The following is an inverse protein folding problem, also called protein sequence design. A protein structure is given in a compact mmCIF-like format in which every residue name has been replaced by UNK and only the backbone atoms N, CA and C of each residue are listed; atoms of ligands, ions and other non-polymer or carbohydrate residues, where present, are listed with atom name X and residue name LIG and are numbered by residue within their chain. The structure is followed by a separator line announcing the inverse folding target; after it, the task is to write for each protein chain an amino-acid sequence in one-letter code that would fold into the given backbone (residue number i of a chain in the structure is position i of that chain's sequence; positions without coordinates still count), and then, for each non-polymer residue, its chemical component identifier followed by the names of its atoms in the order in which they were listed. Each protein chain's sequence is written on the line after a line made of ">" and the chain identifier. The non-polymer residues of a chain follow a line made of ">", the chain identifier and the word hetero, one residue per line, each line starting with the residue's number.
data_IF_747655684382
#
_entry.id   IF_747655684382
#
_cell.length_a   1.000
_cell.length_b   1.000
_cell.length_c   1.000
_cell.angle_alpha   90.00
_cell.angle_beta   90.00
_cell.angle_gamma   90.00
#
_symmetry.space_group_name_H-M   'P 1'
#
loop_
_entity.id
_entity.type
_entity.pdbx_description
1 polymer ?
#
# COMPACT_ATOMS: atom_id res chain seq x y z
N UNK A 1 22.87 7.67 -16.52
CA UNK A 1 22.20 7.69 -15.08
C UNK A 1 22.98 7.66 -14.33
N UNK A 2 23.39 8.96 -13.52
CA UNK A 2 24.07 8.49 -11.89
C UNK A 2 23.00 9.22 -10.68
N UNK A 3 22.48 8.35 -9.99
CA UNK A 3 21.73 8.44 -8.75
C UNK A 3 22.42 8.52 -7.80
N UNK A 4 22.61 8.93 -6.38
CA UNK A 4 23.27 8.73 -5.19
C UNK A 4 22.12 9.07 -4.35
N UNK A 5 22.04 7.64 -3.69
CA UNK A 5 20.73 7.71 -1.94
C UNK A 5 21.63 6.83 -1.32
N UNK A 6 21.54 7.73 -0.33
CA UNK A 6 22.25 7.99 1.03
C UNK A 6 21.49 8.13 2.15
N UNK A 7 20.94 6.50 3.21
CA UNK A 7 22.12 5.74 3.55
C UNK A 7 22.23 4.45 2.65
N UNK A 8 21.36 3.94 2.00
CA UNK A 8 20.91 3.00 0.89
C UNK A 8 20.01 3.58 -0.44
N UNK A 9 19.94 2.98 -1.31
CA UNK A 9 19.03 2.98 -2.15
C UNK A 9 17.77 1.93 -1.89
N UNK A 10 16.73 2.21 -2.09
CA UNK A 10 15.50 1.41 -1.89
C UNK A 10 15.66 0.18 -3.25
N UNK A 11 15.75 -1.35 -2.96
CA UNK A 11 16.03 -1.94 -3.70
C UNK A 11 14.57 -2.55 -4.74
N UNK A 12 13.47 -2.28 -3.56
CA UNK A 12 12.72 -3.42 -4.17
C UNK A 12 11.31 -1.83 -5.03
N UNK A 13 11.08 -1.16 -4.18
CA UNK A 13 10.72 -0.14 -5.30
C UNK A 13 11.49 0.70 -6.46
N UNK A 14 12.58 -0.22 -6.58
CA UNK A 14 13.40 0.15 -7.89
C UNK A 14 12.85 0.20 -9.38
N UNK A 15 12.43 1.52 -9.82
CA UNK A 15 11.73 0.42 -10.61
C UNK A 15 12.37 1.29 -12.36
N UNK A 16 13.31 0.48 -12.99
CA UNK A 16 13.68 1.38 -14.36
C UNK A 16 13.11 0.62 -15.33
N UNK A 17 12.88 1.39 -16.12
CA UNK A 17 11.54 0.58 -17.50
C UNK A 17 12.23 1.15 -18.95
N UNK A 18 12.24 0.01 -19.43
CA UNK A 18 12.68 0.68 -20.94
C UNK A 18 11.22 0.53 -21.67
N UNK A 19 10.83 1.72 -22.38
CA UNK A 19 10.03 1.78 -23.21
C UNK A 19 10.14 2.00 -24.87
N UNK A 20 9.26 1.60 -25.68
CA UNK A 20 9.62 2.05 -27.06
C UNK A 20 10.93 1.96 -27.41
N UNK A 21 10.90 0.28 -27.31
CA UNK A 21 12.32 -0.35 -27.66
C UNK A 21 13.77 0.15 -27.20
N UNK A 22 13.20 1.01 -25.71
CA UNK A 22 14.59 1.53 -25.49
C UNK A 22 14.44 3.12 -25.92
N UNK A 23 13.92 3.59 -26.46
CA UNK A 23 13.72 4.87 -26.87
C UNK A 23 13.99 5.77 -25.56
N UNK A 24 12.90 5.44 -24.81
CA UNK A 24 12.23 6.08 -23.18
C UNK A 24 12.92 5.41 -22.38
N UNK A 25 12.77 6.08 -21.18
CA UNK A 25 13.57 5.27 -19.94
C UNK A 25 12.92 5.53 -18.78
N UNK A 26 11.83 4.95 -18.16
CA UNK A 26 11.55 5.58 -17.29
C UNK A 26 12.36 5.39 -15.62
N UNK A 27 12.84 6.33 -14.44
CA UNK A 27 13.89 6.04 -13.90
C UNK A 27 12.64 6.63 -12.79
N UNK A 28 12.71 5.81 -11.31
CA UNK A 28 12.23 6.04 -10.00
C UNK A 28 13.04 6.52 -9.33
N UNK A 29 13.23 7.60 -8.68
CA UNK A 29 14.55 7.82 -7.53
C UNK A 29 13.52 8.38 -6.38
N UNK A 30 14.10 8.52 -5.59
CA UNK A 30 13.91 8.87 -4.46
C UNK A 30 14.47 10.36 -3.47
N UNK A 31 15.37 11.20 -5.09
CA UNK A 31 15.58 12.47 -4.92
C UNK A 31 15.49 13.45 -4.23
N UNK A 32 13.59 13.30 -4.23
CA UNK A 32 13.07 14.53 -3.30
C UNK A 32 12.72 14.18 -1.70
N UNK A 33 13.04 12.93 -1.61
CA UNK A 33 12.56 12.14 -0.45
C UNK A 33 11.11 11.19 -0.49
N UNK A 34 10.89 11.38 -2.18
CA UNK A 34 9.26 10.61 -2.23
C UNK A 34 9.87 10.23 -3.78
N UNK A 35 9.29 8.83 -3.76
CA UNK A 35 9.85 8.11 -5.24
C UNK A 35 8.97 8.69 -6.29
N UNK A 36 9.86 8.86 -7.10
CA UNK A 36 8.95 9.66 -8.54
C UNK A 36 9.56 9.19 -9.49
N UNK A 37 8.94 9.39 -10.67
CA UNK A 37 9.54 9.08 -12.24
C UNK A 37 10.00 9.85 -12.96
N UNK A 38 11.34 9.61 -13.41
CA UNK A 38 11.96 10.92 -14.42
C UNK A 38 11.86 10.11 -15.75
N UNK A 39 11.92 10.75 -16.66
CA UNK A 39 12.19 10.38 -18.14
C UNK A 39 13.34 10.62 -18.42
N UNK A 40 13.72 9.46 -19.40
CA UNK A 40 15.24 9.93 -20.16
C UNK A 40 14.95 9.32 -21.52
N UNK A 41 15.83 9.47 -22.49
CA UNK A 41 15.90 8.83 -23.41
C UNK A 41 16.44 7.78 -23.73
N UNK A 42 16.93 6.96 -25.03
CA UNK A 42 17.71 5.84 -25.05
C UNK A 42 19.38 6.02 -24.39
N UNK A 43 19.54 7.23 -25.06
CA UNK A 43 21.10 7.64 -24.64
C UNK A 43 21.10 8.05 -23.07
N UNK A 44 19.93 8.20 -21.93
CA UNK A 44 20.27 8.12 -20.86
C UNK A 44 20.45 9.68 -20.42
N UNK A 45 20.15 10.76 -21.56
CA UNK A 45 19.85 12.20 -21.45
C UNK A 45 18.64 12.61 -20.65
N UNK A 46 18.89 13.33 -19.42
CA UNK A 46 17.23 13.85 -18.55
C UNK A 46 16.71 14.66 -19.50
N UNK A 47 14.86 13.85 -19.33
CA UNK A 47 14.03 14.84 -20.82
C UNK A 47 13.35 15.43 -20.29
N UNK A 48 12.48 15.32 -18.75
CA UNK A 48 11.57 15.74 -18.20
C UNK A 48 11.16 14.74 -16.70
N UNK A 49 10.82 15.97 -15.50
CA UNK A 49 9.94 15.27 -14.60
C UNK A 49 8.50 14.54 -14.72
N UNK A 50 8.15 13.40 -14.77
CA UNK A 50 6.61 13.28 -14.80
C UNK A 50 6.29 12.83 -13.42
N UNK A 51 5.68 12.48 -12.29
CA UNK A 51 5.75 12.55 -11.31
C UNK A 51 6.63 13.57 -10.06
N UNK A 52 5.75 14.25 -8.99
CA UNK A 52 5.99 14.85 -8.04
C UNK A 52 5.06 14.98 -7.24
N UNK A 53 5.64 15.21 -5.49
CA UNK A 53 4.67 15.89 -4.69
C UNK A 53 5.10 15.06 -3.09
N UNK A 54 4.24 15.34 -2.04
CA UNK A 54 4.14 14.35 -1.00
C UNK A 54 3.91 12.97 -0.95
N UNK A 55 4.48 12.04 -1.51
CA UNK A 55 3.90 10.90 -1.94
C UNK A 55 4.72 10.04 -3.15
N UNK A 56 4.38 9.16 -2.73
CA UNK A 56 5.44 7.90 -3.45
C UNK A 56 4.13 6.96 -4.59
N UNK A 57 5.63 7.19 -5.50
CA UNK A 57 5.03 6.19 -7.21
C UNK A 57 5.33 4.98 -6.93
N UNK A 58 4.92 3.71 -7.07
CA UNK A 58 5.28 2.40 -7.02
C UNK A 58 5.65 2.09 -8.36
N UNK A 59 4.94 0.31 -8.64
CA UNK A 59 5.26 0.00 -9.74
C UNK A 59 4.36 0.61 -11.31
N UNK A 60 4.85 0.10 -12.13
CA UNK A 60 3.80 0.30 -13.68
C UNK A 60 3.41 -0.49 -13.97
N UNK A 61 2.26 -0.81 -13.91
CA UNK A 61 1.15 -1.52 -14.28
C UNK A 61 1.10 -1.80 -15.65
N UNK A 62 0.68 -0.11 -16.54
CA UNK A 62 0.94 -0.50 -17.80
C UNK A 62 1.27 0.60 -18.58
N UNK A 63 1.53 0.66 -20.01
CA UNK A 63 1.82 1.61 -20.07
C UNK A 63 1.13 1.42 -22.31
N UNK A 64 0.55 2.83 -22.84
CA UNK A 64 0.15 2.66 -23.60
C UNK A 64 1.25 3.42 -24.51
N UNK A 65 1.92 3.00 -25.54
CA UNK A 65 2.58 4.05 -26.53
C UNK A 65 2.10 4.84 -27.29
N UNK A 66 0.76 4.80 -28.04
CA UNK A 66 0.35 5.39 -28.86
C UNK A 66 0.35 6.75 -28.26
N UNK A 67 -0.74 6.84 -27.04
CA UNK A 67 -0.98 7.82 -26.87
C UNK A 67 0.28 8.30 -25.42
N UNK A 68 1.17 7.33 -25.38
CA UNK A 68 2.49 7.72 -24.05
C UNK A 68 1.89 8.27 -22.95
N UNK A 69 0.88 7.43 -22.69
CA UNK A 69 0.40 7.04 -20.81
C UNK A 69 1.34 5.88 -20.02
N UNK A 70 1.92 6.38 -18.89
CA UNK A 70 2.02 5.34 -18.21
C UNK A 70 0.90 5.24 -17.03
N UNK A 71 0.58 4.01 -16.47
CA UNK A 71 -0.18 3.42 -15.39
C UNK A 71 0.42 2.87 -14.31
N UNK A 72 0.35 3.43 -12.98
CA UNK A 72 1.12 2.82 -12.18
C UNK A 72 0.81 3.56 -10.46
N UNK A 73 1.33 2.63 -9.63
CA UNK A 73 0.57 2.85 -8.20
C UNK A 73 1.07 3.49 -7.36
N UNK A 74 0.34 4.55 -6.60
CA UNK A 74 0.47 5.48 -5.50
C UNK A 74 0.54 5.09 -4.87
N UNK A 75 0.59 6.43 -3.68
CA UNK A 75 0.83 5.33 -2.41
C UNK A 75 1.14 6.43 -1.08
N UNK A 76 0.13 7.46 -0.77
CA UNK A 76 -0.10 8.13 0.01
C UNK A 76 -0.43 9.94 0.19
N UNK A 77 -1.17 10.12 -0.95
CA UNK A 77 -1.14 11.47 -1.72
C UNK A 77 -2.51 11.78 -1.03
N UNK A 78 -3.23 10.97 -1.03
CA UNK A 78 -4.96 10.67 -0.47
C UNK A 78 -5.00 10.95 0.91
N UNK A 79 -6.06 11.25 1.97
CA UNK A 79 -6.13 11.13 3.39
C UNK A 79 -6.82 9.44 3.64
N UNK A 80 -6.31 9.22 3.00
CA UNK A 80 -6.07 7.21 3.88
C UNK A 80 -5.24 6.44 4.24
N UNK A 81 -5.83 4.90 4.22
CA UNK A 81 -4.08 4.47 4.53
C UNK A 81 -3.43 4.32 3.58
N UNK A 82 -2.42 4.76 4.28
CA UNK A 82 -1.24 5.41 3.11
C UNK A 82 -0.38 3.97 2.33
N UNK A 83 -0.62 2.71 2.75
CA UNK A 83 -0.40 1.64 1.71
C UNK A 83 -0.71 0.74 0.99
N UNK A 84 -2.79 1.92 0.70
CA UNK A 84 -3.88 1.88 -0.63
C UNK A 84 -2.64 1.76 -1.77
N UNK A 85 -2.55 0.79 -2.58
CA UNK A 85 -2.16 0.95 -4.27
C UNK A 85 -3.25 2.08 -4.69
N UNK A 86 -3.04 2.88 -5.03
CA UNK A 86 -3.39 3.63 -5.86
C UNK A 86 -3.00 3.92 -7.16
N UNK A 87 -4.22 3.38 -8.55
CA UNK A 87 -4.09 3.27 -9.52
C UNK A 87 -3.42 5.33 -10.47
N UNK A 88 -2.79 5.76 -10.90
CA UNK A 88 -2.34 6.69 -11.71
C UNK A 88 -2.22 6.38 -12.63
N UNK A 89 -2.40 7.57 -13.16
CA UNK A 89 -1.59 7.70 -15.36
C UNK A 89 -1.32 9.31 -15.10
N UNK A 90 0.02 8.96 -15.52
CA UNK A 90 0.79 10.47 -15.83
C UNK A 90 1.05 10.15 -17.33
N UNK A 91 0.93 11.47 -18.28
CA UNK A 91 1.97 10.97 -19.46
C UNK A 91 3.39 11.57 -19.52
N UNK A 92 4.58 10.40 -20.04
CA UNK A 92 5.88 10.52 -19.82
C UNK A 92 6.48 11.94 -20.24
N UNK A 93 6.17 12.84 -21.32
CA UNK A 93 6.41 13.60 -21.78
C UNK A 93 6.30 14.98 -21.06
N UNK A 94 5.47 14.98 -20.03
CA UNK A 94 5.13 16.46 -18.91
C UNK A 94 4.76 15.63 -18.29
N UNK A 95 4.90 16.86 -17.02
CA UNK A 95 4.94 16.45 -15.31
C UNK A 95 3.03 16.44 -14.94
N UNK A 96 2.59 15.64 -14.52
CA UNK A 96 1.72 15.69 -13.85
C UNK A 96 0.76 14.24 -14.19
N UNK A 97 0.11 13.93 -12.22
CA UNK A 97 -0.53 12.64 -12.70
C UNK A 97 -1.69 13.00 -11.81
N UNK A 98 -2.81 11.94 -12.21
CA UNK A 98 -4.35 11.87 -12.24
C UNK A 98 -3.95 10.56 -11.87
N UNK A 99 -5.22 10.59 -10.51
CA UNK A 99 -5.86 9.49 -9.61
C UNK A 99 -6.70 9.23 -11.02
N UNK A 100 -7.07 7.84 -10.64
CA UNK A 100 -8.17 6.88 -11.21
C UNK A 100 -9.25 6.07 -10.30
N UNK A 101 -8.38 5.83 -9.63
CA UNK A 101 -9.23 4.46 -8.48
C UNK A 101 -9.23 5.78 -7.51
N UNK A 102 -10.66 5.88 -7.06
CA UNK A 102 -11.21 6.73 -6.58
C UNK A 102 -11.78 5.80 -4.97
N UNK A 103 -12.16 5.03 -4.96
CA UNK A 103 -12.50 4.44 -4.05
C UNK A 103 -11.89 3.98 -3.07
N UNK A 104 -12.58 4.07 -1.78
CA UNK A 104 -11.43 3.84 -0.51
C UNK A 104 -10.92 1.92 -1.01
N UNK A 105 -9.58 2.00 -1.11
CA UNK A 105 -9.86 0.80 -0.39
C UNK A 105 -8.27 0.28 -0.74
N UNK A 106 -7.57 -0.81 -1.20
CA UNK A 106 -6.29 -1.04 -1.78
C UNK A 106 -7.09 -2.00 -2.95
N UNK A 107 -6.26 -1.48 -4.38
CA UNK A 107 -6.58 -1.90 -4.96
C UNK A 107 -5.59 -2.94 -6.12
N UNK A 108 -6.12 -3.74 -7.20
CA UNK A 108 -5.16 -4.65 -7.85
C UNK A 108 -5.98 -4.54 -9.31
N UNK A 109 -4.96 -3.51 -10.05
CA UNK A 109 -5.61 -3.44 -11.35
C UNK A 109 -4.48 -4.33 -12.39
N UNK A 110 -5.65 -4.90 -13.53
CA UNK A 110 -5.20 -5.76 -14.13
C UNK A 110 -5.78 -5.21 -15.93
N UNK A 111 -4.62 -4.28 -16.69
CA UNK A 111 -5.39 -3.75 -17.81
C UNK A 111 -5.16 -4.85 -18.96
N UNK A 112 -6.24 -4.91 -19.57
CA UNK A 112 -6.88 -5.88 -20.64
C UNK A 112 -5.41 -5.31 -22.29
N UNK A 113 -5.26 -6.14 -23.13
CA UNK A 113 -4.36 -5.92 -24.35
C UNK A 113 -4.21 -4.62 -24.55
N UNK A 114 -5.52 -4.16 -24.95
CA UNK A 114 -6.22 -2.87 -25.93
C UNK A 114 -5.45 -1.54 -24.98
N UNK A 115 -5.25 -1.63 -23.53
CA UNK A 115 -4.95 -0.98 -22.72
C UNK A 115 -6.18 0.60 -22.34
N UNK A 116 -7.25 0.04 -23.16
CA UNK A 116 -8.58 0.91 -23.35
C UNK A 116 -9.57 0.87 -21.83
N UNK A 117 -9.15 -0.66 -21.46
CA UNK A 117 -9.76 -1.37 -20.00
C UNK A 117 -9.09 -2.03 -19.52
N UNK A 118 -9.39 -1.57 -18.00
CA UNK A 118 -9.36 -2.97 -16.96
C UNK A 118 -9.81 -3.21 -15.93
N UNK A 119 -9.50 -4.14 -15.28
CA UNK A 119 -10.42 -4.98 -14.58
C UNK A 119 -9.92 -4.25 -12.94
N UNK A 120 -10.66 -3.51 -12.26
CA UNK A 120 -10.28 -3.18 -10.81
C UNK A 120 -11.06 -4.29 -9.78
N UNK A 121 -10.03 -4.81 -8.92
CA UNK A 121 -10.36 -5.61 -7.91
C UNK A 121 -10.24 -4.84 -7.09
N UNK A 122 -10.67 -4.08 -6.02
CA UNK A 122 -10.73 -3.44 -4.82
C UNK A 122 -11.45 -3.91 -3.00
N UNK A 123 -10.52 -3.97 -2.38
CA UNK A 123 -10.75 -4.53 -1.12
C UNK A 123 -10.23 -3.81 0.38
N UNK A 124 -10.73 -3.86 1.56
CA UNK A 124 -10.13 -3.62 2.70
C UNK A 124 -9.94 -5.07 3.41
N UNK A 125 -9.77 -4.83 4.46
CA UNK A 125 -9.25 -5.84 5.68
C UNK A 125 -11.12 -6.29 6.18
N UNK A 126 -11.15 -5.13 6.13
CA UNK A 126 -13.27 -5.13 6.33
C UNK A 126 -14.06 -4.74 5.62
N UNK A 127 -13.63 -5.18 4.47
CA UNK A 127 -15.01 -4.66 3.23
C UNK A 127 -14.46 -6.04 1.90
N UNK A 128 -15.31 -7.16 1.85
CA UNK A 128 -15.73 -7.71 0.74
C UNK A 128 -15.15 -6.97 -0.37
N UNK A 129 -14.38 -7.62 -1.41
CA UNK A 129 -13.83 -7.17 -2.54
C UNK A 129 -14.74 -7.03 -3.43
N UNK A 130 -14.56 -5.51 -4.54
CA UNK A 130 -15.49 -5.00 -5.64
C UNK A 130 -14.99 -5.30 -6.54
N UNK A 131 -15.36 -5.54 -7.73
CA UNK A 131 -14.62 -6.36 -9.12
C UNK A 131 -15.49 -6.07 -10.45
N UNK A 132 -14.72 -4.63 -10.77
CA UNK A 132 -15.30 -3.62 -11.84
C UNK A 132 -14.40 -3.88 -13.30
N UNK A 133 -15.14 -3.72 -13.99
CA UNK A 133 -14.57 -3.04 -15.73
C UNK A 133 -14.84 -1.99 -15.74
N UNK A 134 -13.69 -1.05 -15.62
CA UNK A 134 -13.60 0.08 -16.10
C UNK A 134 -12.34 0.85 -17.43
N UNK A 135 -13.14 1.70 -18.08
CA UNK A 135 -12.43 2.32 -18.90
C UNK A 135 -10.92 3.29 -18.14
N UNK A 136 -9.88 3.27 -19.41
CA UNK A 136 -8.78 3.84 -19.02
C UNK A 136 -8.63 5.44 -18.75
N UNK A 137 -9.77 5.61 -18.11
CA UNK A 137 -10.63 7.06 -17.67
C UNK A 137 -11.06 6.82 -16.01
N UNK A 138 -10.96 5.87 -15.65
CA UNK A 138 -11.45 5.57 -14.23
C UNK A 138 -13.09 5.25 -14.12
N UNK A 139 -13.39 5.36 -15.76
CA UNK A 139 -15.30 5.33 -15.35
C UNK A 139 -15.47 4.15 -15.61
N UNK A 140 -16.62 3.50 -14.71
CA UNK A 140 -17.17 2.48 -14.37
C UNK A 140 -17.70 1.58 -15.44
N UNK A 141 -17.75 0.62 -15.98
CA UNK A 141 -18.24 0.50 -17.08
C UNK A 141 -19.58 -0.32 -16.49
N UNK A 142 -19.14 -1.73 -16.05
CA UNK A 142 -19.84 -2.83 -15.23
C UNK A 142 -19.12 -3.36 -13.98
N UNK A 143 -19.98 -4.17 -13.33
CA UNK A 143 -19.65 -4.82 -11.96
C UNK A 143 -19.53 -5.94 -12.79
N UNK A 144 -18.57 -6.66 -12.07
CA UNK A 144 -18.19 -7.99 -13.33
C UNK A 144 -18.62 -9.09 -11.76
N UNK A 145 -18.33 -9.12 -10.31
CA UNK A 145 -18.30 -10.16 -9.55
C UNK A 145 -18.67 -9.32 -8.34
N UNK A 146 -19.55 -10.31 -7.35
CA UNK A 146 -20.22 -10.22 -5.76
C UNK A 146 -19.79 -11.68 -5.37
N UNK A 147 -18.70 -11.50 -4.37
CA UNK A 147 -18.40 -12.86 -3.29
C UNK A 147 -20.09 -13.32 -2.69
N UNK A 148 -20.19 -14.19 -2.89
CA UNK A 148 -21.43 -14.81 -1.69
C UNK A 148 -21.03 -15.52 -0.46
N UNK A 149 -21.03 -14.41 0.63
CA UNK A 149 -20.18 -15.04 1.85
C UNK A 149 -21.60 -15.32 3.04
N UNK A 150 -22.26 -16.04 2.64
CA UNK A 150 -23.67 -15.91 3.59
C UNK A 150 -23.36 -17.04 4.63
N UNK A 151 -22.76 -18.14 3.86
CA UNK A 151 -22.36 -19.46 4.94
C UNK A 151 -20.91 -18.99 5.92
N UNK A 152 -20.55 -18.39 5.31
CA UNK A 152 -19.45 -17.73 6.28
C UNK A 152 -19.46 -16.92 7.61
N UNK A 153 -20.52 -16.02 7.34
CA UNK A 153 -21.20 -15.30 8.34
C UNK A 153 -22.18 -15.84 9.20
N UNK A 154 -22.69 -17.12 8.81
CA UNK A 154 -23.33 -17.46 9.18
C UNK A 154 -22.54 -18.72 10.31
N UNK A 155 -21.41 -19.10 9.64
CA UNK A 155 -20.35 -19.94 10.44
C UNK A 155 -20.01 -19.12 11.82
N UNK A 156 -20.41 -17.61 12.12
CA UNK A 156 -19.57 -16.86 12.90
C UNK A 156 -18.67 -15.89 12.63
N UNK A 157 -17.85 -16.26 11.17
CA UNK A 157 -16.78 -15.47 10.84
C UNK A 157 -17.08 -13.66 10.91
N UNK A 158 -16.32 -13.52 11.35
CA UNK A 158 -16.40 -11.59 11.93
C UNK A 158 -15.31 -10.87 10.80
N UNK A 159 -15.33 -9.68 10.98
CA UNK A 159 -14.07 -9.35 9.95
C UNK A 159 -13.00 -8.61 10.89
N UNK A 160 -12.01 -8.47 10.33
CA UNK A 160 -11.18 -7.68 11.06
C UNK A 160 -11.76 -6.45 11.41
N UNK A 161 -10.66 -5.62 12.74
CA UNK A 161 -10.96 -4.30 12.72
C UNK A 161 -9.74 -2.91 12.38
N UNK A 162 -9.96 -2.42 11.05
CA UNK A 162 -8.62 -1.51 10.99
C UNK A 162 -8.86 -0.38 12.27
N UNK A 163 -7.52 0.19 12.93
CA UNK A 163 -7.16 0.86 14.05
C UNK A 163 -6.22 1.99 13.06
N UNK A 164 -5.88 2.98 13.97
CA UNK A 164 -5.20 3.85 13.68
C UNK A 164 -4.74 4.40 15.11
N UNK A 165 -3.15 4.76 15.38
CA UNK A 165 -2.72 4.93 16.71
C UNK A 165 -1.51 5.84 16.19
N UNK A 166 -1.16 6.42 17.73
CA UNK A 166 0.01 6.80 17.23
C UNK A 166 1.21 6.50 17.58
N UNK A 167 2.72 6.50 16.95
CA UNK A 167 3.56 5.98 16.90
C UNK A 167 4.44 6.89 18.11
N UNK A 168 5.56 6.00 18.86
CA UNK A 168 6.03 6.62 19.76
C UNK A 168 6.26 8.01 19.93
N UNK A 169 6.64 9.02 18.30
CA UNK A 169 6.80 10.39 18.82
C UNK A 169 5.45 11.21 18.52
N UNK A 170 4.32 10.48 18.93
CA UNK A 170 3.35 10.90 19.45
C UNK A 170 2.37 11.87 18.18
N UNK A 171 3.07 11.76 16.97
CA UNK A 171 2.72 12.42 15.62
C UNK A 171 2.48 11.60 14.87
N UNK A 172 3.26 10.93 14.48
CA UNK A 172 3.06 9.92 13.18
C UNK A 172 1.95 8.97 13.24
N UNK A 173 1.09 8.73 12.73
CA UNK A 173 0.03 7.97 12.19
C UNK A 173 0.50 6.00 12.42
N UNK A 174 0.36 5.26 13.12
CA UNK A 174 0.55 4.09 12.53
C UNK A 174 -0.66 3.00 12.30
N UNK A 175 -1.06 2.42 11.04
CA UNK A 175 -1.75 1.72 10.53
C UNK A 175 -2.10 0.29 10.79
N UNK A 176 -3.22 -0.12 11.51
CA UNK A 176 -3.16 -1.69 11.92
C UNK A 176 -4.18 -2.06 11.88
N UNK A 177 -4.24 -3.67 12.05
CA UNK A 177 -5.69 -4.75 11.65
C UNK A 177 -5.89 -5.01 13.31
N UNK A 178 -6.80 -5.70 13.46
CA UNK A 178 -7.05 -6.45 14.70
C UNK A 178 -8.13 -7.20 14.50
N UNK A 179 -7.86 -8.42 15.06
CA UNK A 179 -8.87 -9.51 15.02
C UNK A 179 -9.19 -9.76 16.52
N UNK A 180 -10.82 -9.96 16.62
CA UNK A 180 -11.00 -10.60 17.99
C UNK A 180 -11.50 -11.35 17.80
N UNK A 181 -11.99 -12.48 18.96
CA UNK A 181 -13.01 -13.70 19.17
C UNK A 181 -13.87 -13.15 18.53
N UNK A 182 -14.90 -14.19 18.32
CA UNK A 182 -16.29 -14.32 17.64
C UNK A 182 -16.96 -14.04 18.44
N UNK A 183 -17.05 -14.12 19.48
CA UNK A 183 -17.82 -14.02 20.74
C UNK A 183 -17.54 -13.35 22.09
N UNK A 184 -16.50 -11.99 21.35
CA UNK A 184 -16.01 -10.48 22.07
C UNK A 184 -17.30 -10.04 23.43
N UNK A 185 -16.97 -9.89 24.09
CA UNK A 185 -17.42 -9.71 25.46
C UNK A 185 -16.66 -8.02 25.60
N UNK A 186 -17.22 -6.88 25.59
CA UNK A 186 -16.24 -5.81 25.71
C UNK A 186 -15.96 -5.58 27.36
N UNK A 187 -16.97 -6.29 28.08
CA UNK A 187 -16.29 -6.10 29.21
C UNK A 187 -15.82 -7.21 29.86
N UNK A 188 -14.99 -7.95 29.17
CA UNK A 188 -13.83 -8.81 29.76
C UNK A 188 -12.79 -8.65 29.09
N UNK A 189 -11.71 -8.65 29.98
CA UNK A 189 -10.05 -8.52 29.42
C UNK A 189 -10.13 -10.04 28.89
N UNK A 190 -9.32 -9.23 27.28
CA UNK A 190 -8.72 -10.16 26.64
C UNK A 190 -6.88 -10.13 26.50
N UNK A 191 -5.91 -11.01 26.47
CA UNK A 191 -4.30 -10.94 26.26
C UNK A 191 -4.37 -10.43 24.71
N UNK A 192 -3.55 -10.12 24.70
CA UNK A 192 -3.19 -9.48 23.23
C UNK A 192 -1.90 -9.73 22.70
N UNK A 193 -1.73 -10.55 21.47
CA UNK A 193 -0.84 -11.02 20.74
C UNK A 193 -0.59 -10.09 19.75
N UNK A 194 0.95 -9.38 19.41
CA UNK A 194 0.97 -8.65 18.16
C UNK A 194 1.73 -9.55 17.82
N UNK A 195 1.49 -9.39 16.43
CA UNK A 195 2.33 -10.09 15.52
C UNK A 195 3.18 -9.02 14.15
N UNK A 196 4.57 -9.27 14.64
CA UNK A 196 5.32 -7.83 14.38
C UNK A 196 6.25 -8.46 12.99
N UNK A 197 6.94 -8.07 11.95
CA UNK A 197 7.15 -7.97 11.21
C UNK A 197 8.25 -6.87 11.03
N UNK A 198 9.28 -6.74 11.64
CA UNK A 198 9.49 -5.09 11.54
C UNK A 198 10.68 -5.03 10.19
N UNK A 199 10.58 -5.35 8.83
CA UNK A 199 11.62 -5.34 8.14
C UNK A 199 11.63 -4.31 7.49
N UNK A 200 12.17 -3.17 6.78
CA UNK A 200 11.78 -2.13 6.19
C UNK A 200 11.18 -2.83 5.08
N UNK A 201 10.92 -3.19 4.30
CA UNK A 201 10.42 -3.23 3.03
C UNK A 201 8.83 -3.61 2.63
N UNK A 202 8.44 -4.55 3.50
CA UNK A 202 6.63 -4.77 3.57
C UNK A 202 6.65 -4.99 4.75
N UNK A 203 6.33 -4.40 5.70
CA UNK A 203 5.28 -4.86 6.86
C UNK A 203 4.51 -6.00 6.58
N UNK A 204 3.78 -6.50 7.62
CA UNK A 204 2.46 -7.58 7.48
C UNK A 204 1.49 -7.18 8.10
N UNK A 205 0.93 -6.03 7.86
CA UNK A 205 -0.09 -5.30 7.92
C UNK A 205 -0.82 -5.51 6.90
N UNK A 206 -2.28 -6.45 6.49
CA UNK A 206 -2.93 -7.19 5.56
C UNK A 206 -3.75 -5.68 5.35
N UNK A 207 -3.81 -5.02 3.78
CA UNK A 207 -4.60 -3.98 3.30
C UNK A 207 -6.02 -4.33 2.83
N UNK A 208 -5.73 -5.93 2.24
CA UNK A 208 -7.04 -6.87 1.40
C UNK A 208 -7.85 -7.73 2.39
N UNK A 209 -8.93 -7.75 1.42
CA UNK A 209 -9.82 -8.76 2.15
C UNK A 209 -9.27 -10.20 2.38
N UNK A 210 -9.58 -11.12 3.31
CA UNK A 210 -8.99 -12.63 3.50
C UNK A 210 -9.81 -13.25 4.42
N UNK A 211 -10.61 -14.39 3.73
CA UNK A 211 -11.06 -15.23 4.96
C UNK A 211 -10.24 -16.13 5.97
N UNK A 212 -9.24 -15.98 5.76
CA UNK A 212 -7.93 -16.19 6.04
C UNK A 212 -7.28 -15.74 6.53
N UNK A 213 -6.56 -15.22 7.58
CA UNK A 213 -5.59 -14.31 7.87
C UNK A 213 -4.27 -14.71 8.62
N UNK A 214 -4.28 -16.02 7.82
CA UNK A 214 -3.09 -17.00 8.25
C UNK A 214 -3.84 -17.53 10.05
N UNK A 215 -2.34 -17.22 10.87
CA UNK A 215 -2.84 -17.71 11.72
C UNK A 215 -3.18 -16.44 13.32
N UNK A 216 -3.70 -15.34 12.57
CA UNK A 216 -4.30 -14.23 13.47
C UNK A 216 -5.98 -14.82 14.12
N UNK A 217 -6.16 -14.93 12.63
CA UNK A 217 -8.10 -15.55 12.81
C UNK A 217 -8.16 -16.50 14.10
N UNK A 218 -7.47 -17.57 13.73
CA UNK A 218 -6.95 -18.48 14.31
C UNK A 218 -6.54 -18.55 15.98
N UNK A 219 -5.71 -17.44 16.46
CA UNK A 219 -5.37 -17.18 17.80
C UNK A 219 -6.51 -16.42 18.53
N UNK A 220 -6.79 -15.60 17.24
CA UNK A 220 -8.23 -14.47 17.71
C UNK A 220 -9.39 -16.00 18.63
N UNK A 221 -9.53 -16.53 18.02
CA UNK A 221 -10.25 -17.79 18.18
C UNK A 221 -10.50 -18.44 19.57
N UNK A 222 -9.02 -18.56 20.32
CA UNK A 222 -8.55 -19.12 21.32
C UNK A 222 -8.84 -18.39 22.33
N UNK A 223 -9.71 -17.06 21.90
CA UNK A 223 -9.42 -16.15 23.26
C UNK A 223 -8.06 -15.02 23.47
N UNK A 224 -7.56 -14.55 22.38
CA UNK A 224 -6.59 -13.71 22.45
C UNK A 224 -7.40 -12.59 21.14
N UNK A 225 -6.73 -10.96 21.72
CA UNK A 225 -7.25 -10.02 20.71
C UNK A 225 -6.03 -9.70 20.31
N UNK A 226 -6.03 -10.24 18.75
CA UNK A 226 -4.50 -10.46 17.58
C UNK A 226 -4.37 -9.13 17.28
N UNK A 227 -3.64 -8.34 16.71
CA UNK A 227 -3.04 -6.97 16.20
C UNK A 227 -2.15 -6.94 15.56
N UNK A 228 -1.96 -6.68 13.67
CA UNK A 228 -0.40 -6.38 13.36
C UNK A 228 -0.72 -4.69 13.16
N UNK A 229 0.25 -4.44 13.28
CA UNK A 229 0.31 -2.60 12.95
C UNK A 229 1.74 -2.25 12.39
N UNK A 230 1.95 -0.86 11.81
CA UNK A 230 3.03 -0.61 11.30
C UNK A 230 3.89 -0.48 12.01
N UNK A 231 5.39 -0.32 11.57
CA UNK A 231 6.07 0.89 12.84
C UNK A 231 6.48 1.31 11.63
N UNK A 232 7.27 3.09 12.31
CA UNK A 232 8.02 3.65 11.56
C UNK A 232 9.35 2.89 10.90
N UNK A 233 9.66 2.84 9.61
CA UNK A 233 11.15 2.39 8.69
C UNK A 233 9.93 1.07 8.27
N UNK A 234 8.93 0.48 8.49
CA UNK A 234 8.93 -0.78 8.20
C UNK A 234 8.34 -0.92 6.40
N UNK A 235 8.50 0.72 5.46
CA UNK A 235 7.82 0.67 4.13
C UNK A 235 8.11 1.74 3.72
N UNK A 236 8.98 1.49 2.41
CA UNK A 236 9.32 2.48 1.27
C UNK A 236 7.58 3.62 0.71
N UNK A 237 6.64 2.49 1.11
CA UNK A 237 5.58 3.60 0.48
C UNK A 237 5.26 4.99 1.28
N UNK A 238 5.61 5.07 2.65
CA UNK A 238 5.27 6.56 3.27
C UNK A 238 6.79 7.04 3.29
N UNK A 239 7.22 7.28 2.33
CA UNK A 239 8.62 8.29 1.94
C UNK A 239 9.96 7.55 2.75
N UNK A 240 10.87 8.10 2.16
CA UNK A 240 12.75 8.05 2.35
C UNK A 240 12.44 8.11 4.10
N UNK A 241 12.20 9.81 4.61
CA UNK A 241 12.28 9.87 5.75
C UNK A 241 10.99 8.62 6.84
N UNK A 242 10.27 8.65 6.50
CA UNK A 242 9.70 7.21 7.04
C UNK A 242 10.65 6.15 7.33
N UNK A 243 10.65 5.41 5.81
CA UNK A 243 11.21 4.15 5.81
C UNK A 243 12.85 3.67 6.07
N UNK A 244 13.79 5.07 6.57
CA UNK A 244 14.64 5.14 7.42
C UNK A 244 14.95 5.43 8.56
N UNK A 245 14.01 5.07 9.33
CA UNK A 245 13.80 5.41 10.96
C UNK A 245 14.70 4.69 11.87
N UNK A 246 14.61 2.80 10.75
CA UNK A 246 15.37 1.90 11.32
C UNK A 246 17.25 1.86 11.22
N UNK A 247 17.19 2.93 10.37
CA UNK A 247 18.59 2.69 9.62
C UNK A 247 19.57 2.58 11.06
N UNK A 248 20.83 1.86 10.91
CA UNK A 248 21.56 1.62 12.21
C UNK A 248 21.20 1.45 13.07
N UNK A 249 19.71 0.94 13.54
CA UNK A 249 19.53 0.38 14.52
C UNK A 249 17.86 -0.18 14.48
N UNK A 250 18.48 -1.59 13.39
CA UNK A 250 17.48 -2.69 12.68
C UNK A 250 16.63 -3.62 13.91
N UNK A 251 17.32 -3.80 14.69
CA UNK A 251 16.68 -4.14 15.98
C UNK A 251 15.80 -3.80 16.71
N UNK A 252 16.00 -2.90 17.50
CA UNK A 252 15.50 -2.14 17.97
C UNK A 252 14.43 -1.11 18.08
N UNK A 253 14.36 -0.65 16.51
CA UNK A 253 13.80 0.25 15.97
C UNK A 253 12.48 0.62 16.13
N UNK A 254 11.68 -0.84 15.89
CA UNK A 254 9.63 -1.38 16.08
C UNK A 254 9.51 -0.94 17.73
N UNK A 255 10.31 -1.44 18.61
CA UNK A 255 9.50 -1.56 19.70
C UNK A 255 9.01 -0.89 20.54
N UNK A 256 9.64 0.39 20.19
CA UNK A 256 9.07 1.51 20.57
C UNK A 256 7.88 1.77 20.81
N UNK A 257 7.68 1.68 19.31
CA UNK A 257 6.34 2.08 18.19
C UNK A 257 5.41 0.75 18.23
N UNK A 258 5.64 -0.46 18.76
CA UNK A 258 4.90 -1.74 19.49
C UNK A 258 4.14 -1.71 20.76
N UNK A 259 5.31 -1.38 21.24
CA UNK A 259 4.72 -1.16 22.84
C UNK A 259 3.69 0.03 22.93
N UNK A 260 3.81 1.42 22.36
CA UNK A 260 3.11 2.35 22.33
C UNK A 260 1.90 2.49 21.96
N UNK A 261 1.65 1.32 20.67
CA UNK A 261 0.28 1.20 20.19
C UNK A 261 -0.48 0.06 21.30
N UNK A 262 -0.34 -1.17 21.80
CA UNK A 262 -0.58 -1.64 22.27
C UNK A 262 -0.81 -1.30 23.91
N UNK A 263 -0.37 -0.08 24.05
CA UNK A 263 -0.75 0.75 25.17
C UNK A 263 -1.86 1.63 24.96
N UNK A 264 -1.79 2.29 23.74
CA UNK A 264 -3.17 3.20 23.24
C UNK A 264 -4.03 2.53 23.00
N UNK A 265 -4.23 1.05 22.62
CA UNK A 265 -5.40 -0.05 22.33
C UNK A 265 -5.98 -0.83 23.67
N UNK A 266 -4.83 -0.54 24.54
CA UNK A 266 -5.19 -1.16 26.03
C UNK A 266 -6.26 -0.59 26.84
N UNK A 267 -5.73 0.54 26.40
CA UNK A 267 -6.51 2.31 27.21
C UNK A 267 -7.63 2.29 26.98
N UNK A 268 -8.33 1.81 25.36
CA UNK A 268 -9.87 2.11 25.00
C UNK A 268 -10.95 1.75 26.27
#
# INVERSE_FOLDING_TARGET
>A
MHEIDKPYRDPHARSVVALNDGKDILFRSERTGWGHYYHYDGDGNFKNVVTSGKWSCGHIVAFDSVTRDVYFYGYGNEEINPYYYRLYKANIDREGAILLSKEDGQHDVKFLKSKRYYVDTYSKVDMVPKIFLKNNKGKVICELAKPDLKEVFDAGWTMPEQFVVKAADRTTNLYGVMWKPADFDPNKKYPIISVVYPGPYYGFVPTTFSLSDRYNLRMAQLGFIVIAVGHRGDSPMRGKAYHRYGYGNMRDYPLADDKFAIEQLASR
#
